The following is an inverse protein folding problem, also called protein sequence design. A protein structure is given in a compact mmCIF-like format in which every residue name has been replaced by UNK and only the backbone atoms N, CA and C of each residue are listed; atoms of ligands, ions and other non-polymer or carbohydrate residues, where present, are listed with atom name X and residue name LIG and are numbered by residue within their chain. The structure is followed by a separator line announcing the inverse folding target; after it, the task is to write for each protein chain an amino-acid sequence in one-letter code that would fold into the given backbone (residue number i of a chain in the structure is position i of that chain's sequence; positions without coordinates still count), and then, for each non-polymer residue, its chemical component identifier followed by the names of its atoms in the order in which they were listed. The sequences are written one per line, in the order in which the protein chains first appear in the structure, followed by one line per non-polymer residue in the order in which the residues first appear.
data_IF_746450564141
#
_entry.id   IF_746450564141
#
_cell.length_a   1.000
_cell.length_b   1.000
_cell.length_c   1.000
_cell.angle_alpha   90.00
_cell.angle_beta   90.00
_cell.angle_gamma   90.00
#
_symmetry.space_group_name_H-M   'P 1'
#
loop_
_entity.id
_entity.type
_entity.pdbx_description
1 polymer ?
#
# COMPACT_ATOMS: atom_id res chain seq x y z
N UNK A 1 2.43 -0.66 36.88
CA UNK A 1 3.17 -1.07 35.66
C UNK A 1 2.72 0.02 34.52
N UNK A 2 0.76 -0.57 34.24
CA UNK A 2 0.21 -0.01 32.81
C UNK A 2 0.40 1.65 33.25
N UNK A 3 -0.15 2.22 34.50
CA UNK A 3 0.19 3.69 34.77
C UNK A 3 1.54 4.36 34.29
N UNK A 4 1.79 3.79 35.28
CA UNK A 4 3.47 4.53 34.73
C UNK A 4 3.78 4.36 33.27
N UNK A 5 3.87 3.30 32.26
CA UNK A 5 4.16 3.36 31.00
C UNK A 5 3.11 4.21 30.63
N UNK A 6 2.17 4.55 30.68
CA UNK A 6 1.31 5.75 29.83
C UNK A 6 1.79 7.08 30.14
N UNK A 7 1.79 7.08 31.64
CA UNK A 7 2.79 8.61 31.42
C UNK A 7 3.69 8.53 30.96
N UNK A 8 4.51 7.95 31.32
CA UNK A 8 6.41 8.08 30.12
C UNK A 8 6.09 7.57 29.09
N UNK A 9 4.96 7.42 28.66
CA UNK A 9 4.79 7.46 26.95
C UNK A 9 4.62 9.01 26.58
N UNK A 10 3.39 9.49 27.56
CA UNK A 10 3.31 11.16 27.79
C UNK A 10 4.40 11.46 27.71
N UNK A 11 5.27 11.83 28.46
CA UNK A 11 6.42 12.44 28.96
C UNK A 11 7.45 12.80 27.61
N UNK A 12 7.80 10.94 27.28
CA UNK A 12 8.51 11.07 25.79
C UNK A 12 7.68 11.78 25.04
N UNK A 13 6.40 11.42 24.53
CA UNK A 13 6.12 12.34 23.63
C UNK A 13 5.94 13.90 23.85
N UNK A 14 5.82 14.59 24.72
CA UNK A 14 5.99 15.79 25.07
C UNK A 14 7.83 16.09 25.00
N UNK A 15 8.54 15.81 25.25
CA UNK A 15 10.27 15.48 25.02
C UNK A 15 10.42 15.50 23.70
N UNK A 16 9.65 14.85 22.49
CA UNK A 16 9.84 14.69 21.40
C UNK A 16 9.52 15.83 20.67
N UNK A 17 8.41 16.56 21.64
CA UNK A 17 7.91 17.71 21.09
C UNK A 17 8.48 18.53 21.29
N UNK A 18 9.83 19.43 22.27
CA UNK A 18 11.00 20.12 22.50
C UNK A 18 11.74 20.20 21.80
N UNK A 19 11.85 18.85 20.90
CA UNK A 19 13.20 18.80 19.84
C UNK A 19 12.61 19.02 18.75
N UNK A 20 11.95 18.14 17.69
CA UNK A 20 11.45 18.80 16.42
C UNK A 20 10.40 19.57 16.62
N UNK A 21 9.60 19.97 17.33
CA UNK A 21 8.12 20.72 17.21
C UNK A 21 8.36 22.25 16.83
N UNK A 22 7.73 22.30 15.45
CA UNK A 22 7.08 23.92 15.41
C UNK A 22 6.69 24.81 16.55
N UNK A 23 7.25 24.93 17.91
CA UNK A 23 6.60 25.73 19.11
C UNK A 23 7.25 27.05 19.17
N UNK A 24 6.17 27.67 19.83
CA UNK A 24 6.59 29.07 20.27
C UNK A 24 7.11 29.24 21.72
N UNK A 25 8.18 30.17 22.40
CA UNK A 25 8.76 30.33 22.95
C UNK A 25 8.04 29.90 24.30
N UNK A 26 6.73 30.62 24.65
CA UNK A 26 5.93 30.54 25.30
C UNK A 26 5.32 29.31 25.98
N UNK A 27 4.96 28.46 24.80
CA UNK A 27 4.63 27.06 24.54
C UNK A 27 5.83 26.00 24.89
N UNK A 28 6.48 26.33 24.76
CA UNK A 28 7.91 25.51 25.21
C UNK A 28 8.12 25.20 26.83
N UNK A 29 8.09 26.50 27.56
CA UNK A 29 8.03 26.86 28.98
C UNK A 29 6.73 25.94 29.34
N UNK A 30 5.72 26.18 28.74
CA UNK A 30 4.35 25.50 29.27
C UNK A 30 5.13 24.13 29.24
N UNK A 31 5.40 23.60 28.32
CA UNK A 31 5.56 22.18 28.46
C UNK A 31 7.14 21.48 28.87
N UNK A 32 7.86 22.16 29.16
CA UNK A 32 8.44 21.89 30.19
C UNK A 32 8.25 21.61 31.70
N UNK A 33 7.51 23.05 31.86
CA UNK A 33 6.61 22.62 33.47
C UNK A 33 5.49 21.05 33.20
N UNK A 34 5.03 20.93 32.44
CA UNK A 34 4.07 20.11 32.23
C UNK A 34 4.75 18.78 32.51
N UNK A 35 5.84 18.34 31.75
CA UNK A 35 6.72 17.33 31.62
C UNK A 35 7.54 17.38 33.15
N UNK A 36 8.05 18.33 33.70
CA UNK A 36 8.60 18.03 35.32
C UNK A 36 7.41 17.38 36.02
N UNK A 37 6.31 18.26 35.99
CA UNK A 37 4.75 17.78 37.00
C UNK A 37 4.80 16.28 37.00
N UNK A 38 4.60 15.60 35.47
CA UNK A 38 4.10 14.87 35.01
C UNK A 38 5.01 13.65 35.64
N UNK A 39 6.61 13.69 35.74
CA UNK A 39 7.97 13.06 35.77
C UNK A 39 7.42 13.03 37.54
N UNK A 40 7.14 13.80 38.24
CA UNK A 40 7.79 14.29 39.88
C UNK A 40 6.07 13.31 40.39
N UNK A 41 5.30 13.66 39.65
CA UNK A 41 4.09 13.03 40.23
C UNK A 41 3.86 11.81 40.01
N UNK A 42 4.57 10.81 39.13
CA UNK A 42 4.39 9.53 38.83
C UNK A 42 5.50 9.05 39.09
N UNK A 43 6.76 9.42 39.74
CA UNK A 43 7.61 9.19 39.38
C UNK A 43 8.31 8.56 38.13
N UNK A 44 8.44 9.21 37.27
CA UNK A 44 8.99 7.96 35.87
C UNK A 44 9.78 9.46 34.71
N UNK A 45 10.41 8.72 33.71
CA UNK A 45 11.46 9.83 33.00
C UNK A 45 10.72 9.35 31.32
N UNK A 46 11.01 9.98 30.76
CA UNK A 46 10.96 9.66 29.05
C UNK A 46 11.49 8.49 28.54
N UNK A 47 12.50 7.93 29.25
CA UNK A 47 13.54 6.89 29.31
C UNK A 47 12.41 5.66 29.72
N UNK A 48 11.70 5.98 30.62
CA UNK A 48 10.57 4.64 30.71
C UNK A 48 9.60 4.31 30.10
N UNK A 49 9.07 5.02 28.79
CA UNK A 49 8.24 4.88 27.65
C UNK A 49 9.25 2.98 27.20
N UNK A 50 7.65 2.44 27.24
CA UNK A 50 7.79 1.37 26.17
C UNK A 50 8.46 1.35 25.32
N UNK A 51 9.73 0.93 24.35
CA UNK A 51 10.43 0.85 23.55
C UNK A 51 9.36 0.90 22.19
N UNK A 52 8.33 0.06 22.12
CA UNK A 52 7.44 -0.15 20.72
C UNK A 52 6.10 -0.15 20.90
N UNK A 53 5.76 1.55 22.29
CA UNK A 53 4.72 1.72 22.18
C UNK A 53 5.08 3.86 21.62
N UNK A 54 4.84 4.05 20.15
CA UNK A 54 4.22 5.43 20.08
C UNK A 54 2.90 6.38 19.84
N UNK A 55 3.07 7.02 21.29
CA UNK A 55 1.58 7.66 21.34
C UNK A 55 0.68 8.27 20.26
N UNK A 56 1.76 9.34 19.80
CA UNK A 56 0.87 9.80 18.65
C UNK A 56 0.68 8.74 17.50
N UNK A 57 1.39 7.73 17.17
CA UNK A 57 0.75 6.73 15.99
C UNK A 57 -0.36 5.98 16.60
N UNK A 58 -0.34 5.88 17.54
CA UNK A 58 -1.32 5.09 18.26
C UNK A 58 -2.68 6.04 18.67
N UNK A 59 -2.37 7.27 19.08
CA UNK A 59 -3.75 8.38 19.11
C UNK A 59 -4.28 8.55 17.43
N UNK A 60 -3.04 8.65 16.66
CA UNK A 60 -3.41 9.20 14.48
C UNK A 60 -4.55 7.19 14.55
N UNK A 61 -4.13 6.37 14.90
CA UNK A 61 -4.59 4.91 14.35
C UNK A 61 -5.82 4.70 15.41
N UNK A 62 -5.84 5.46 16.20
CA UNK A 62 -7.39 5.44 17.24
C UNK A 62 -8.62 6.64 16.07
N UNK A 63 -7.77 7.49 16.09
CA UNK A 63 -8.58 8.63 15.63
C UNK A 63 -9.10 8.31 13.85
N UNK A 64 -7.93 7.69 13.22
CA UNK A 64 -8.64 7.15 11.84
C UNK A 64 -9.46 5.82 12.13
N UNK A 65 -9.82 4.75 12.79
CA UNK A 65 -10.35 3.90 13.56
C UNK A 65 -11.51 3.88 14.63
N UNK A 66 -11.95 5.11 14.66
CA UNK A 66 -12.95 5.81 15.81
C UNK A 66 -14.28 5.43 15.09
N UNK A 67 -14.87 4.47 15.50
CA UNK A 67 -16.55 4.63 15.32
C UNK A 67 -16.96 5.72 15.45
N UNK A 68 -17.54 6.47 14.25
CA UNK A 68 -18.19 7.58 14.17
C UNK A 68 -19.58 7.77 15.25
N UNK A 69 -19.39 8.41 15.70
CA UNK A 69 -20.48 9.17 16.58
C UNK A 69 -21.89 9.09 15.84
N UNK A 70 -22.83 8.31 15.18
CA UNK A 70 -23.77 8.12 14.62
C UNK A 70 -24.52 9.58 15.50
N UNK A 71 -25.46 10.13 15.03
CA UNK A 71 -26.39 10.99 15.55
C UNK A 71 -27.55 10.31 16.32
N UNK A 72 -28.65 10.99 16.65
CA UNK A 72 -30.31 10.22 17.30
C UNK A 72 -31.11 9.91 15.39
N UNK A 73 -31.58 8.99 16.14
CA UNK A 73 -32.23 8.04 14.97
C UNK A 73 -32.87 9.50 14.85
N UNK A 74 -33.46 9.75 13.20
CA UNK A 74 -33.86 10.38 12.23
C UNK A 74 -35.61 10.26 12.27
N UNK A 75 -36.13 11.70 12.47
CA UNK A 75 -37.55 11.29 11.89
C UNK A 75 -37.83 10.92 10.62
N UNK A 76 -38.84 9.73 10.10
CA UNK A 76 -39.64 9.78 8.90
C UNK A 76 -39.29 11.02 8.09
N UNK A 77 -39.69 12.00 8.27
CA UNK A 77 -39.57 13.24 7.63
C UNK A 77 -38.21 13.40 7.01
N UNK A 78 -37.00 13.57 8.20
CA UNK A 78 -35.98 13.87 8.15
C UNK A 78 -34.95 13.20 7.05
N UNK A 79 -34.95 11.45 7.14
CA UNK A 79 -34.79 10.57 6.35
C UNK A 79 -35.53 10.70 4.90
N UNK A 80 -36.89 11.10 4.79
CA UNK A 80 -37.10 11.29 3.57
C UNK A 80 -36.89 12.34 2.50
N UNK A 81 -36.47 13.51 3.67
CA UNK A 81 -35.22 14.76 2.89
C UNK A 81 -34.31 14.29 2.75
N UNK A 82 -33.75 13.16 3.80
CA UNK A 82 -32.17 13.33 2.91
C UNK A 82 -31.95 12.33 1.88
N UNK A 83 -33.26 11.16 2.18
CA UNK A 83 -32.87 10.32 0.53
C UNK A 83 -33.28 11.37 -0.77
N UNK A 84 -34.17 12.26 -0.63
CA UNK A 84 -34.19 13.53 -2.09
C UNK A 84 -32.99 14.37 -1.82
N UNK A 85 -32.27 14.57 -0.98
CA UNK A 85 -31.25 15.30 -1.19
C UNK A 85 -29.94 14.40 -1.35
N UNK A 86 -29.84 12.77 -1.42
CA UNK A 86 -29.05 12.04 -1.89
C UNK A 86 -29.47 11.96 -3.29
N UNK A 87 -30.65 11.58 -3.70
CA UNK A 87 -30.93 11.59 -5.12
C UNK A 87 -30.86 12.77 -6.05
N UNK A 88 -30.74 13.63 -5.62
CA UNK A 88 -30.36 14.74 -6.28
C UNK A 88 -28.80 14.93 -6.18
N UNK A 89 -27.92 14.58 -5.28
CA UNK A 89 -26.69 14.51 -5.56
C UNK A 89 -26.09 13.65 -6.23
N UNK A 90 -27.01 12.34 -6.75
CA UNK A 90 -26.36 11.50 -7.16
C UNK A 90 -26.52 11.94 -8.72
N UNK A 91 -27.57 13.31 -9.48
CA UNK A 91 -28.03 13.10 -10.72
C UNK A 91 -26.93 14.18 -10.85
N UNK A 92 -26.20 15.28 -9.65
CA UNK A 92 -25.25 16.31 -9.88
C UNK A 92 -24.23 15.25 -10.16
N UNK A 93 -23.79 14.39 -9.38
CA UNK A 93 -22.79 13.47 -9.99
C UNK A 93 -22.87 13.07 -11.45
N UNK A 94 -23.78 12.73 -11.91
CA UNK A 94 -24.00 12.60 -13.61
C UNK A 94 -23.42 13.59 -14.33
N UNK A 95 -23.67 15.03 -13.80
CA UNK A 95 -23.44 16.16 -14.67
C UNK A 95 -22.29 16.90 -14.03
N UNK A 96 -21.23 15.76 -13.36
CA UNK A 96 -20.11 16.13 -13.15
C UNK A 96 -19.54 17.34 -12.32
N UNK A 97 -21.21 17.90 -11.48
CA UNK A 97 -21.43 18.93 -10.41
C UNK A 97 -20.81 18.73 -9.46
N UNK A 98 -19.22 17.81 -8.96
CA UNK A 98 -19.02 17.19 -8.08
C UNK A 98 -19.11 18.43 -6.63
N UNK A 99 -18.64 19.54 -6.47
CA UNK A 99 -19.02 20.12 -5.43
C UNK A 99 -20.53 20.45 -4.74
N UNK A 100 -20.98 20.62 -5.73
CA UNK A 100 -22.91 21.02 -5.56
C UNK A 100 -23.08 19.13 -4.51
N UNK A 101 -22.71 17.62 -5.60
CA UNK A 101 -23.11 17.08 -5.19
C UNK A 101 -22.35 16.54 -3.70
N UNK A 102 -21.05 17.06 -3.30
CA UNK A 102 -20.77 16.82 -1.72
C UNK A 102 -21.67 17.89 -1.01
N UNK A 103 -22.61 18.94 -1.08
CA UNK A 103 -22.82 19.94 -0.64
C UNK A 103 -24.30 18.84 0.05
N UNK A 104 -25.28 18.00 -1.43
CA UNK A 104 -26.08 17.48 -1.49
C UNK A 104 -26.28 16.02 -0.13
N UNK A 105 -25.10 15.47 -0.48
CA UNK A 105 -24.67 14.02 0.76
C UNK A 105 -24.78 14.72 2.00
N UNK A 106 -23.96 15.80 2.18
CA UNK A 106 -23.60 16.16 3.49
C UNK A 106 -24.75 17.16 4.26
N UNK A 107 -25.51 17.91 3.47
CA UNK A 107 -27.00 17.84 4.31
C UNK A 107 -27.66 16.86 4.32
N UNK A 108 -27.76 15.38 3.84
CA UNK A 108 -28.56 14.35 3.87
C UNK A 108 -28.06 13.78 5.07
N UNK A 109 -26.32 13.59 5.08
CA UNK A 109 -25.93 12.73 6.38
C UNK A 109 -26.17 13.76 8.10
N UNK A 110 -26.18 14.95 7.78
CA UNK A 110 -26.81 15.69 8.75
C UNK A 110 -28.31 15.95 9.24
N UNK A 111 -28.89 14.82 7.94
CA UNK A 111 -30.10 15.21 8.91
C UNK A 111 -30.72 13.57 9.37
N UNK A 112 -29.97 12.86 8.98
CA UNK A 112 -30.30 11.07 8.58
C UNK A 112 -28.39 10.39 8.37
N UNK A 113 -27.51 10.03 9.69
CA UNK A 113 -26.27 9.98 9.81
C UNK A 113 -26.00 8.79 9.71
N UNK A 114 -26.90 7.90 9.98
CA UNK A 114 -27.15 6.49 10.01
C UNK A 114 -27.88 5.51 9.08
N UNK A 115 -27.46 6.11 8.19
CA UNK A 115 -27.27 5.64 6.16
C UNK A 115 -26.34 5.58 5.73
N UNK A 116 -25.52 4.33 5.34
CA UNK A 116 -24.48 3.76 4.83
C UNK A 116 -24.16 4.77 3.47
N UNK A 117 -25.16 4.53 2.82
CA UNK A 117 -25.27 5.55 1.59
C UNK A 117 -24.50 5.88 1.43
N UNK A 118 -24.97 7.73 2.29
CA UNK A 118 -24.80 8.72 2.11
C UNK A 118 -23.09 9.22 2.00
N UNK A 119 -22.77 8.57 3.03
CA UNK A 119 -21.43 8.39 3.39
C UNK A 119 -20.43 7.60 2.32
N UNK A 120 -21.08 6.32 1.56
CA UNK A 120 -20.31 5.89 0.56
C UNK A 120 -20.34 6.96 -0.81
N UNK A 121 -21.60 7.39 -0.50
CA UNK A 121 -21.56 8.12 -1.63
C UNK A 121 -20.89 9.44 -1.98
N UNK A 122 -20.91 10.00 -0.50
CA UNK A 122 -19.51 11.31 -0.01
C UNK A 122 -18.55 10.59 -0.88
N UNK A 123 -18.16 9.74 -0.09
CA UNK A 123 -16.36 9.49 -0.48
C UNK A 123 -16.70 9.54 -2.07
N UNK A 124 -17.26 8.90 -2.83
CA UNK A 124 -16.91 8.94 -3.90
C UNK A 124 -16.65 10.22 -4.85
N UNK A 125 -16.97 11.15 -4.33
CA UNK A 125 -16.53 12.62 -4.33
C UNK A 125 -15.68 13.01 -3.96
N UNK A 126 -15.03 12.61 -2.52
CA UNK A 126 -13.97 13.21 -2.16
C UNK A 126 -12.80 12.33 -3.18
N UNK A 127 -12.97 10.92 -3.49
CA UNK A 127 -12.05 10.36 -4.44
C UNK A 127 -12.00 11.60 -5.84
N UNK A 128 -13.22 11.87 -6.53
CA UNK A 128 -13.53 12.49 -7.63
C UNK A 128 -12.89 13.88 -7.84
N UNK A 129 -12.64 14.58 -6.41
CA UNK A 129 -11.58 15.59 -5.84
C UNK A 129 -10.25 15.14 -5.94
N UNK A 130 -9.89 14.15 -5.62
CA UNK A 130 -8.52 13.97 -4.80
C UNK A 130 -8.40 13.68 -3.57
N UNK A 131 -8.97 14.20 -2.88
CA UNK A 131 -9.37 14.05 -1.19
C UNK A 131 -9.78 12.77 -0.86
N UNK A 132 -8.96 11.84 -1.07
CA UNK A 132 -8.37 10.83 -0.45
C UNK A 132 -8.81 9.98 0.74
N UNK A 133 -8.06 10.83 1.66
CA UNK A 133 -7.92 10.87 3.11
C UNK A 133 -9.76 10.59 3.79
N UNK A 134 -10.63 11.57 3.20
CA UNK A 134 -11.52 11.90 3.49
C UNK A 134 -12.60 10.88 2.83
N UNK A 135 -12.06 10.39 1.72
CA UNK A 135 -12.67 9.26 1.06
C UNK A 135 -12.60 7.75 2.29
N UNK A 136 -11.70 7.58 2.59
CA UNK A 136 -10.99 6.64 3.13
C UNK A 136 -12.16 6.72 5.02
N UNK A 137 -12.19 8.10 5.48
CA UNK A 137 -13.26 8.17 6.39
C UNK A 137 -14.55 8.34 6.68
N UNK A 138 -14.91 8.37 5.19
CA UNK A 138 -16.28 8.20 5.09
C UNK A 138 -16.73 6.96 4.24
N UNK A 139 -16.07 6.38 3.53
CA UNK A 139 -16.00 4.44 3.75
C UNK A 139 -15.89 3.93 5.25
N UNK A 140 -14.95 3.84 6.20
CA UNK A 140 -14.92 3.42 7.30
C UNK A 140 -16.32 3.73 7.67
N UNK A 141 -16.78 4.98 7.68
CA UNK A 141 -18.05 5.47 8.61
C UNK A 141 -19.32 4.65 8.33
N UNK A 142 -19.51 4.39 6.18
CA UNK A 142 -19.88 3.57 5.62
C UNK A 142 -20.43 2.29 6.33
N UNK A 143 -19.08 1.69 6.81
CA UNK A 143 -18.49 0.55 6.86
C UNK A 143 -19.28 -0.24 8.67
N UNK A 144 -18.72 1.26 9.37
CA UNK A 144 -19.43 1.10 10.96
C UNK A 144 -20.77 0.50 10.70
N UNK A 145 -21.77 1.28 9.47
CA UNK A 145 -23.10 0.95 9.57
C UNK A 145 -23.64 0.15 9.44
N UNK A 146 -23.47 -0.09 8.18
CA UNK A 146 -23.03 -1.36 7.42
C UNK A 146 -22.20 -1.71 6.92
N UNK A 147 -21.89 -3.03 8.07
CA UNK A 147 -20.36 -3.83 7.82
C UNK A 147 -20.63 -4.92 6.31
N UNK A 148 -21.47 -4.99 5.52
CA UNK A 148 -21.92 -6.05 4.42
C UNK A 148 -21.63 -5.42 3.61
N UNK A 149 -21.46 -3.38 3.04
CA UNK A 149 -21.86 -2.89 2.06
C UNK A 149 -20.49 -3.14 1.14
N UNK A 150 -20.71 -3.97 0.44
CA UNK A 150 -19.65 -4.89 -0.59
C UNK A 150 -19.54 -3.10 -1.65
N UNK A 151 -19.43 -1.87 -1.93
CA UNK A 151 -19.16 -0.61 -2.07
C UNK A 151 -18.64 0.27 -1.37
N UNK A 152 -19.02 -0.13 -0.30
CA UNK A 152 -17.94 0.64 0.82
C UNK A 152 -16.47 0.18 0.83
N UNK A 153 -16.30 -0.52 0.41
CA UNK A 153 -14.91 -1.79 0.34
C UNK A 153 -14.37 -1.65 -0.70
N UNK A 154 -15.02 -1.72 -1.77
CA UNK A 154 -14.49 -1.10 -3.40
C UNK A 154 -14.06 0.01 -3.63
N UNK A 155 -14.73 1.35 -2.75
CA UNK A 155 -14.20 2.65 -2.69
C UNK A 155 -13.19 3.01 -1.86
N UNK A 156 -13.30 2.75 -0.51
CA UNK A 156 -12.16 1.96 0.10
C UNK A 156 -10.71 1.53 -0.26
N UNK A 157 -10.93 0.19 -1.02
CA UNK A 157 -9.77 0.10 -2.15
C UNK A 157 -9.28 1.11 -2.54
N UNK A 158 -10.08 2.24 -3.54
CA UNK A 158 -9.71 2.53 -4.23
C UNK A 158 -9.11 4.19 -4.07
N UNK A 159 -9.54 4.39 -2.54
CA UNK A 159 -8.87 5.69 -1.83
C UNK A 159 -6.95 5.21 -1.73
N UNK A 160 -7.18 3.51 -1.05
CA UNK A 160 -6.53 3.91 -0.45
C UNK A 160 -5.11 2.96 -1.81
N UNK A 161 -5.35 2.52 -2.91
CA UNK A 161 -4.76 2.21 -4.16
C UNK A 161 -4.07 3.67 -4.47
N UNK A 162 -5.20 5.08 -4.38
CA UNK A 162 -4.66 6.35 -5.28
C UNK A 162 -3.77 6.71 -3.47
N UNK A 163 -3.52 6.37 -3.07
CA UNK A 163 -2.73 7.28 -1.51
C UNK A 163 -1.20 5.98 -1.73
N UNK A 164 -1.12 5.26 -2.72
CA UNK A 164 0.13 4.22 -2.99
C UNK A 164 -0.12 3.24 -1.40
N UNK A 165 -1.11 2.85 -0.75
CA UNK A 165 -1.33 1.77 0.49
C UNK A 165 -1.84 0.65 -0.14
N UNK A 166 -1.01 0.14 -1.20
CA UNK A 166 -1.55 -0.95 -2.32
C UNK A 166 -1.76 -2.41 -1.18
N UNK A 167 -1.61 -2.33 0.08
CA UNK A 167 -2.04 -4.15 0.81
C UNK A 167 -2.83 -3.69 1.50
N UNK A 168 -3.44 -2.36 2.07
CA UNK A 168 -4.89 -1.98 2.26
C UNK A 168 -5.75 -1.88 1.27
N UNK A 169 -5.29 -1.46 0.31
CA UNK A 169 -6.19 -1.60 -1.24
C UNK A 169 -6.71 -3.33 -1.34
N UNK A 170 -5.90 -4.28 -1.11
CA UNK A 170 -5.65 -5.23 -1.25
C UNK A 170 -6.88 -5.93 -0.55
N UNK A 171 -6.67 -5.89 0.35
CA UNK A 171 -7.69 -6.65 1.60
C UNK A 171 -8.95 -5.90 1.41
N UNK A 172 -9.15 -4.74 1.05
CA UNK A 172 -10.47 -4.20 0.77
C UNK A 172 -10.97 -4.45 -0.09
N UNK A 173 -10.56 -4.92 -1.66
CA UNK A 173 -10.79 -5.46 -2.45
C UNK A 173 -11.36 -6.88 -2.40
N UNK A 174 -10.79 -7.38 -1.94
CA UNK A 174 -10.57 -9.16 -1.41
C UNK A 174 -12.07 -9.29 -0.63
N UNK A 175 -12.57 -7.85 0.49
CA UNK A 175 -13.66 -8.33 1.43
C UNK A 175 -14.85 -7.76 0.22
N UNK A 176 -14.58 -6.98 -0.78
CA UNK A 176 -15.54 -6.76 -1.53
C UNK A 176 -15.86 -7.38 -2.48
N UNK A 177 -14.81 -8.42 -2.88
CA UNK A 177 -15.01 -9.54 -4.11
C UNK A 177 -15.95 -10.95 -3.19
N UNK A 178 -15.33 -11.04 -1.84
CA UNK A 178 -15.89 -12.41 -1.16
C UNK A 178 -17.56 -11.49 -1.23
N UNK A 179 -18.27 -10.79 -0.94
CA UNK A 179 -19.64 -10.05 -1.28
C UNK A 179 -19.80 -10.41 -2.51
N UNK A 180 -19.41 -9.74 -3.47
CA UNK A 180 -19.81 -9.74 -5.16
C UNK A 180 -18.45 -10.44 -5.43
N UNK A 181 -18.69 -11.62 -6.00
CA UNK A 181 -17.51 -12.32 -6.44
C UNK A 181 -17.20 -12.15 -8.07
N UNK A 182 -18.62 -11.65 -8.96
CA UNK A 182 -18.68 -11.32 -9.71
C UNK A 182 -18.32 -10.14 -10.54
N UNK A 183 -17.67 -9.02 -9.47
CA UNK A 183 -17.94 -7.82 -9.78
C UNK A 183 -16.12 -7.46 -10.28
N UNK A 184 -15.85 -7.87 -11.60
CA UNK A 184 -14.81 -7.48 -12.88
C UNK A 184 -14.00 -6.19 -12.30
N UNK A 185 -14.79 -5.01 -11.64
CA UNK A 185 -13.96 -3.87 -11.18
C UNK A 185 -13.47 -4.14 -9.90
N UNK A 186 -13.89 -4.98 -8.78
CA UNK A 186 -13.23 -5.43 -7.80
C UNK A 186 -11.64 -6.07 -8.40
N UNK A 187 -12.19 -7.36 -9.46
CA UNK A 187 -11.24 -8.09 -9.59
C UNK A 187 -10.03 -7.12 -10.11
N UNK A 188 -10.08 -6.57 -10.97
CA UNK A 188 -9.43 -5.72 -11.97
C UNK A 188 -8.59 -4.97 -10.78
N UNK A 189 -8.54 -4.31 -10.16
CA UNK A 189 -8.59 -3.37 -8.91
C UNK A 189 -7.39 -3.79 -8.21
N UNK A 190 -7.95 -5.32 -7.52
CA UNK A 190 -7.07 -6.23 -6.81
C UNK A 190 -5.93 -6.60 -7.94
N UNK A 191 -5.90 -7.18 -8.98
CA UNK A 191 -4.87 -7.11 -9.28
C UNK A 191 -3.58 -6.00 -9.85
N UNK A 192 -4.39 -5.23 -9.83
CA UNK A 192 -3.43 -3.99 -10.20
C UNK A 192 -2.65 -3.64 -8.89
N UNK A 193 -3.13 -3.88 -7.55
CA UNK A 193 -2.97 -3.33 -6.22
C UNK A 193 -2.19 -4.48 -5.61
N UNK A 194 -1.79 -5.98 -6.47
CA UNK A 194 -1.05 -7.02 -6.49
C UNK A 194 0.33 -6.86 -7.21
N UNK A 195 0.35 -6.45 -8.19
CA UNK A 195 1.53 -5.96 -9.09
C UNK A 195 2.16 -4.95 -8.51
N UNK A 196 1.35 -3.79 -8.26
CA UNK A 196 2.34 -2.87 -7.41
C UNK A 196 2.95 -3.25 -6.16
N UNK A 197 2.13 -4.14 -5.31
CA UNK A 197 2.95 -4.93 -4.25
C UNK A 197 3.87 -5.69 -4.52
N UNK A 198 4.05 -6.27 -5.49
CA UNK A 198 5.06 -7.12 -5.71
C UNK A 198 6.11 -6.98 -6.37
N UNK A 199 6.00 -5.26 -6.93
CA UNK A 199 7.05 -4.35 -7.62
C UNK A 199 7.78 -3.75 -6.22
N UNK A 200 7.00 -2.95 -5.43
CA UNK A 200 7.57 -2.69 -4.26
C UNK A 200 8.42 -3.41 -3.46
N UNK A 201 7.76 -5.11 -3.44
CA UNK A 201 9.02 -6.14 -2.64
C UNK A 201 9.80 -6.66 -3.86
N UNK A 202 9.92 -6.64 -5.03
CA UNK A 202 11.22 -6.59 -6.15
C UNK A 202 12.32 -5.30 -5.45
N UNK A 203 12.23 -4.48 -5.91
CA UNK A 203 12.99 -3.35 -5.39
C UNK A 203 13.66 -3.17 -4.30
N UNK A 204 13.14 -4.25 -3.35
CA UNK A 204 13.69 -4.25 -1.67
C UNK A 204 14.59 -5.90 -2.00
N UNK A 205 14.51 -6.45 -2.63
CA UNK A 205 15.01 -7.44 -2.45
C UNK A 205 16.24 -7.71 -3.48
N UNK A 206 16.52 -7.25 -4.47
CA UNK A 206 17.61 -7.37 -5.34
C UNK A 206 18.80 -6.71 -4.67
N UNK A 207 19.66 -6.44 -4.65
CA UNK A 207 20.99 -5.90 -4.52
C UNK A 207 21.41 -5.23 -5.75
N UNK A 208 22.09 -4.35 -5.94
CA UNK A 208 22.30 -3.14 -7.00
C UNK A 208 23.24 -3.86 -7.87
N UNK A 209 22.60 -4.35 -8.76
CA UNK A 209 24.01 -5.40 -9.62
C UNK A 209 24.16 -4.40 -10.51
N UNK A 210 25.13 -4.35 -10.63
CA UNK A 210 25.85 -3.80 -11.89
C UNK A 210 26.03 -3.88 -13.17
N UNK A 211 25.79 -3.26 -13.45
CA UNK A 211 25.43 -3.39 -15.54
C UNK A 211 24.05 -4.14 -15.98
N UNK A 212 23.46 -4.27 -15.20
CA UNK A 212 21.94 -4.59 -15.97
C UNK A 212 21.16 -3.61 -16.03
N UNK A 213 20.77 -2.47 -16.89
CA UNK A 213 19.61 -2.16 -16.95
C UNK A 213 18.06 -2.17 -16.63
N UNK A 214 17.96 -2.05 -15.49
CA UNK A 214 16.39 -2.87 -14.84
C UNK A 214 15.11 -2.02 -15.27
N UNK A 215 15.29 -0.71 -16.01
CA UNK A 215 14.56 0.41 -17.07
C UNK A 215 13.97 -0.81 -18.50
N UNK A 216 15.11 -1.45 -18.87
CA UNK A 216 14.68 -2.07 -20.06
C UNK A 216 14.01 -3.85 -19.89
N UNK A 217 14.09 -4.20 -18.60
CA UNK A 217 13.76 -5.03 -18.05
C UNK A 217 11.74 -5.00 -17.51
N UNK A 218 11.81 -4.27 -16.67
CA UNK A 218 10.37 -3.58 -16.64
C UNK A 218 9.42 -3.21 -17.88
N UNK A 219 10.34 -2.10 -19.05
CA UNK A 219 9.20 -1.78 -19.70
C UNK A 219 9.40 -2.84 -21.60
N UNK A 220 9.89 -4.18 -21.24
CA UNK A 220 9.76 -5.13 -21.76
C UNK A 220 8.67 -6.07 -21.14
N UNK A 221 7.76 -6.15 -21.60
CA UNK A 221 6.57 -7.61 -21.00
C UNK A 221 7.43 -8.80 -21.72
N UNK A 222 7.76 -9.10 -22.47
CA UNK A 222 8.12 -10.73 -22.61
C UNK A 222 9.81 -11.23 -22.28
N UNK A 223 10.40 -9.54 -21.60
CA UNK A 223 11.77 -9.70 -20.72
C UNK A 223 11.43 -10.35 -19.29
N UNK A 224 10.02 -9.41 -18.78
CA UNK A 224 9.44 -9.92 -17.30
C UNK A 224 8.79 -10.93 -17.27
N UNK A 225 8.23 -11.70 -18.35
CA UNK A 225 7.57 -13.12 -18.81
C UNK A 225 8.80 -14.14 -18.71
N UNK A 226 10.23 -13.99 -19.32
CA UNK A 226 11.12 -14.78 -19.57
C UNK A 226 11.70 -14.76 -17.77
N UNK A 227 11.87 -13.16 -16.69
CA UNK A 227 12.69 -13.49 -15.88
C UNK A 227 11.28 -14.02 -14.72
N UNK A 228 10.31 -14.05 -15.08
CA UNK A 228 9.21 -14.73 -14.03
C UNK A 228 9.19 -16.12 -14.46
N UNK A 229 9.36 -16.48 -15.63
CA UNK A 229 9.49 -17.82 -15.71
C UNK A 229 10.83 -18.25 -15.28
N UNK A 230 11.80 -18.31 -15.62
CA UNK A 230 13.37 -18.34 -14.84
C UNK A 230 13.28 -18.34 -13.51
N UNK A 231 12.19 -16.99 -12.38
CA UNK A 231 12.54 -17.23 -11.03
C UNK A 231 11.66 -18.08 -10.87
N UNK A 232 10.52 -18.82 -11.48
CA UNK A 232 9.83 -20.19 -11.20
C UNK A 232 10.16 -21.28 -11.49
N UNK A 233 11.67 -21.16 -12.11
CA UNK A 233 12.08 -22.69 -12.05
C UNK A 233 12.76 -22.88 -11.58
N UNK A 234 12.19 -24.44 -10.80
CA UNK A 234 12.78 -25.12 -9.62
C UNK A 234 13.94 -25.38 -9.28
N UNK A 235 15.08 -25.54 -10.44
CA UNK A 235 16.69 -25.87 -10.45
C UNK A 235 16.98 -24.59 -10.20
N UNK A 236 16.34 -22.72 -10.80
CA UNK A 236 17.37 -22.07 -10.90
C UNK A 236 16.42 -21.68 -9.29
N UNK A 237 15.92 -21.97 -8.48
CA UNK A 237 15.70 -21.77 -7.37
C UNK A 237 16.99 -22.10 -6.15
N UNK A 238 16.68 -23.56 -7.14
CA UNK A 238 17.65 -24.44 -5.84
C UNK A 238 19.72 -23.83 -6.04
N UNK A 239 19.36 -23.13 -7.47
CA UNK A 239 21.05 -22.61 -7.32
C UNK A 239 20.96 -21.60 -6.71
N UNK A 240 20.16 -20.34 -6.67
CA UNK A 240 20.33 -19.71 -5.79
C UNK A 240 20.17 -19.61 -4.89
N UNK A 241 19.75 -20.30 -3.87
CA UNK A 241 19.71 -21.08 -2.56
C UNK A 241 21.26 -21.52 -2.28
N UNK A 242 21.91 -22.30 -3.44
CA UNK A 242 23.06 -22.90 -3.03
C UNK A 242 23.98 -21.69 -3.04
N UNK A 243 23.91 -20.09 -3.75
CA UNK A 243 24.79 -19.61 -4.10
C UNK A 243 24.63 -18.61 -3.03
N UNK A 244 23.43 -18.32 -2.15
CA UNK A 244 23.26 -17.27 -1.21
C UNK A 244 23.81 -18.08 0.22
N UNK A 245 23.83 -19.26 -0.24
CA UNK A 245 23.85 -20.50 1.70
C UNK A 245 25.53 -20.04 1.99
N UNK A 246 26.33 -19.56 1.15
CA UNK A 246 27.83 -19.21 1.57
C UNK A 246 28.30 -20.93 1.30
N UNK A 247 27.76 -22.09 1.32
CA UNK A 247 28.23 -23.29 1.63
C UNK A 247 28.96 -23.86 0.41
N UNK A 248 29.69 -23.20 -0.74
CA UNK A 248 29.92 -23.16 -1.98
C UNK A 248 31.60 -23.00 -1.95
N UNK A 249 32.24 -23.56 -1.66
CA UNK A 249 33.78 -23.24 -1.75
C UNK A 249 34.28 -22.83 -2.91
N UNK A 250 34.73 -21.47 -3.06
CA UNK A 250 35.31 -20.79 -4.31
C UNK A 250 35.67 -21.33 -5.73
N UNK A 251 36.35 -22.42 -5.91
CA UNK A 251 36.39 -23.60 -7.01
C UNK A 251 35.00 -23.96 -7.49
N UNK A 252 34.20 -24.43 -6.34
CA UNK A 252 32.60 -24.64 -7.12
C UNK A 252 31.97 -23.49 -7.42
N UNK A 253 32.12 -22.29 -7.24
CA UNK A 253 30.87 -21.00 -7.37
C UNK A 253 31.16 -20.83 -9.25
N UNK A 254 32.42 -21.05 -9.13
CA UNK A 254 33.18 -20.84 -10.93
C UNK A 254 32.49 -22.18 -11.70
N UNK A 255 32.37 -22.91 -11.27
CA UNK A 255 31.81 -24.03 -11.59
C UNK A 255 30.32 -24.17 -12.23
N UNK A 256 29.98 -23.82 -10.93
CA UNK A 256 28.22 -23.49 -10.63
C UNK A 256 27.63 -22.36 -11.75
N UNK A 257 28.36 -21.15 -11.79
CA UNK A 257 28.76 -20.15 -12.57
C UNK A 257 28.67 -20.68 -13.98
N UNK A 258 29.22 -21.39 -14.28
CA UNK A 258 29.75 -21.99 -15.58
C UNK A 258 28.61 -22.80 -15.88
N UNK A 259 28.20 -23.61 -15.53
CA UNK A 259 26.94 -24.65 -15.65
C UNK A 259 25.64 -23.98 -15.87
N UNK A 260 25.43 -22.72 -14.90
CA UNK A 260 24.63 -22.03 -15.49
C UNK A 260 24.39 -21.02 -16.51
N UNK A 261 25.78 -20.82 -16.65
CA UNK A 261 25.77 -19.78 -17.81
C UNK A 261 25.82 -20.35 -19.08
N UNK A 262 25.90 -21.65 -19.10
CA UNK A 262 25.88 -22.95 -20.27
C UNK A 262 24.48 -23.02 -20.56
N UNK A 263 23.91 -23.53 -19.46
CA UNK A 263 22.27 -23.86 -19.18
C UNK A 263 21.05 -22.51 -19.84
N UNK A 264 21.76 -21.54 -19.05
CA UNK A 264 20.83 -19.57 -19.76
C UNK A 264 21.50 -19.72 -21.43
N UNK A 265 22.67 -19.71 -21.91
CA UNK A 265 22.99 -19.54 -23.16
C UNK A 265 22.05 -20.48 -23.67
N UNK A 266 22.03 -21.91 -23.68
CA UNK A 266 21.10 -23.20 -24.52
C UNK A 266 19.09 -22.74 -24.37
N UNK A 267 19.13 -22.53 -23.29
CA UNK A 267 17.59 -21.63 -23.02
C UNK A 267 17.48 -20.48 -23.77
N UNK A 268 18.24 -19.74 -23.75
CA UNK A 268 18.12 -18.27 -24.52
C UNK A 268 18.30 -18.67 -26.16
N UNK A 269 19.18 -19.39 -26.68
CA UNK A 269 19.06 -20.53 -27.76
C UNK A 269 17.81 -21.04 -28.54
N UNK A 270 16.96 -21.65 -26.91
CA UNK A 270 15.79 -22.14 -27.77
C UNK A 270 14.44 -21.52 -28.03
N UNK A 271 14.79 -20.24 -26.65
CA UNK A 271 13.49 -19.48 -26.35
C UNK A 271 13.54 -18.46 -27.42
N UNK A 272 14.80 -17.56 -28.14
CA UNK A 272 14.65 -16.21 -28.78
C UNK A 272 15.86 -16.41 -29.75
N UNK A 273 15.79 -17.26 -30.34
CA UNK A 273 17.56 -16.47 -31.59
C UNK A 273 18.10 -15.76 -32.06
N UNK A 274 16.67 -14.66 -32.46
CA UNK A 274 16.72 -13.59 -32.85
C UNK A 274 17.59 -12.79 -31.97
N UNK A 275 16.93 -12.76 -30.71
CA UNK A 275 17.99 -11.84 -29.20
C UNK A 275 19.28 -12.44 -29.07
N UNK A 276 20.00 -13.84 -29.67
CA UNK A 276 21.34 -13.99 -29.41
C UNK A 276 22.08 -13.85 -30.57
N UNK A 277 21.10 -13.31 -31.93
CA UNK A 277 22.03 -13.00 -32.67
C UNK A 277 22.25 -11.22 -32.87
N UNK A 278 21.62 -10.51 -32.32
CA UNK A 278 21.01 -9.21 -32.17
C UNK A 278 22.55 -8.45 -31.14
N UNK A 279 22.53 -9.65 -29.99
CA UNK A 279 23.41 -9.64 -29.33
C UNK A 279 25.41 -9.64 -29.79
N UNK A 280 25.49 -10.89 -30.16
CA UNK A 280 26.06 -11.25 -31.19
C UNK A 280 27.02 -10.37 -31.78
N UNK A 281 26.16 -9.74 -32.53
CA UNK A 281 26.34 -8.25 -33.42
C UNK A 281 26.74 -6.70 -32.97
N UNK A 282 26.11 -6.89 -31.33
CA UNK A 282 26.29 -5.60 -30.87
C UNK A 282 27.86 -5.92 -30.00
N UNK A 283 27.95 -7.02 -29.90
CA UNK A 283 29.73 -7.86 -28.72
C UNK A 283 30.80 -7.92 -29.73
N UNK A 284 30.24 -7.55 -31.12
CA UNK A 284 31.95 -7.74 -32.22
C UNK A 284 32.37 -8.69 -32.56
N UNK A 285 31.17 -10.39 -32.34
CA UNK A 285 31.61 -11.13 -33.02
C UNK A 285 31.83 -11.51 -34.60
N UNK A 286 32.86 -11.62 -34.84
CA UNK A 286 33.35 -11.54 -36.25
C UNK A 286 32.56 -13.30 -37.07
N UNK A 287 31.74 -12.77 -37.89
CA UNK A 287 30.81 -14.11 -39.15
C UNK A 287 31.89 -15.55 -38.82
N UNK A 288 33.58 -15.35 -38.59
CA UNK A 288 33.86 -16.62 -39.04
C UNK A 288 34.96 -17.32 -38.08
N UNK A 289 34.62 -17.09 -36.89
CA UNK A 289 34.87 -17.52 -35.14
C UNK A 289 34.17 -19.31 -35.52
N UNK A 290 35.06 -20.16 -35.27
CA UNK A 290 34.44 -21.33 -35.37
C UNK A 290 33.69 -21.81 -34.01
N UNK A 291 32.90 -22.47 -34.69
CA UNK A 291 31.70 -23.52 -33.72
C UNK A 291 32.38 -24.16 -33.04
N UNK A 292 32.17 -23.64 -31.62
CA UNK A 292 32.22 -24.85 -30.22
C UNK A 292 32.04 -26.31 -31.07
N UNK A 293 32.92 -27.21 -30.94
CA UNK A 293 32.60 -28.53 -31.32
C UNK A 293 31.45 -29.27 -30.47
N UNK A 294 30.76 -29.93 -31.32
CA UNK A 294 29.24 -30.50 -31.11
C UNK A 294 30.20 -32.15 -30.09
N UNK A 295 30.13 -31.65 -28.99
CA UNK A 295 30.50 -33.00 -28.20
C UNK A 295 29.26 -33.96 -28.39
N UNK A 296 29.48 -35.29 -29.19
CA UNK A 296 28.19 -36.14 -28.60
C UNK A 296 28.14 -37.22 -27.23
#
# INVERSE_FOLDING_TARGET
MAVKGLVSSIVKFLTDQLQDGDITADSRESLEVAIQCLESAYNVQASDAPANVNLHQIYKNAMENATPVLGPEATPEAKAEAERLKNEGNALMKQEKHHEALANYTKAITLDSRNAVYYCNRAAVHSKLGNHTLAIKDCNTALSIDPSYSKAYGRLGLAYSSLERHKEAKESYEKALAMEPDNESYRNNLQLAEEKLAQLGVNQSLPNLPGMDLSALLSNPSLMNMARQMLSDPAMQTMMCNLMSGNVEEGGRMELLIEAGQQLAQQMQNANPELIESLRRQMGGNPNDPEPPQQN
#
